data_IF_811160081045
#
_entry.id   IF_811160081045
#
_cell.length_a   1.000
_cell.length_b   1.000
_cell.length_c   1.000
_cell.angle_alpha   90.00
_cell.angle_beta   90.00
_cell.angle_gamma   90.00
#
_symmetry.space_group_name_H-M   'P 1'
#
loop_
_entity.id
_entity.type
_entity.pdbx_description
1 polymer ?
#
# COMPACT_ATOMS: atom_id res chain seq x y z
N UNK A 1 -18.98 43.04 -18.77
CA UNK A 1 -17.25 42.53 -19.74
C UNK A 1 -17.09 41.24 -18.88
N UNK A 2 -17.05 40.24 -19.64
CA UNK A 2 -16.27 38.83 -19.05
C UNK A 2 -15.22 38.61 -19.69
N UNK A 3 -13.66 39.24 -18.34
CA UNK A 3 -12.69 38.84 -18.33
C UNK A 3 -12.57 37.28 -18.14
N UNK A 4 -12.14 36.26 -19.39
CA UNK A 4 -11.20 35.24 -18.48
C UNK A 4 -10.09 34.86 -18.59
N UNK A 5 -9.68 34.06 -18.18
CA UNK A 5 -7.98 33.71 -16.79
C UNK A 5 -6.79 33.65 -17.79
N UNK A 6 -5.98 34.35 -17.17
CA UNK A 6 -4.36 33.98 -17.36
C UNK A 6 -3.87 33.05 -16.64
N UNK A 7 -3.79 31.86 -18.08
CA UNK A 7 -2.57 31.48 -18.29
C UNK A 7 -1.79 30.74 -16.96
N UNK A 8 -1.66 29.08 -16.54
CA UNK A 8 -0.29 28.82 -15.91
C UNK A 8 0.78 29.20 -16.14
N UNK A 9 2.05 28.93 -15.30
CA UNK A 9 3.27 28.41 -15.20
C UNK A 9 3.60 27.44 -14.07
N UNK A 10 4.41 26.63 -14.43
CA UNK A 10 4.82 24.84 -13.43
C UNK A 10 5.56 25.31 -12.72
N UNK A 11 5.57 23.68 -11.94
CA UNK A 11 6.39 22.97 -10.84
C UNK A 11 5.90 23.44 -9.53
N UNK A 12 6.48 22.86 -8.73
CA UNK A 12 7.04 21.54 -7.92
C UNK A 12 6.52 20.21 -7.77
N UNK A 13 6.85 19.41 -8.49
CA UNK A 13 6.30 17.76 -8.40
C UNK A 13 7.22 17.52 -6.43
N UNK A 14 6.51 16.95 -5.72
CA UNK A 14 6.39 16.54 -4.51
C UNK A 14 6.31 15.24 -4.46
N UNK A 15 6.81 14.33 -4.44
CA UNK A 15 6.60 13.14 -4.57
C UNK A 15 5.64 12.45 -2.96
N UNK A 16 4.32 11.66 -3.80
CA UNK A 16 3.54 11.29 -2.48
C UNK A 16 3.70 10.09 -2.48
N UNK A 17 4.76 9.77 -2.12
CA UNK A 17 5.32 8.29 -1.53
C UNK A 17 4.57 8.28 -0.16
N UNK A 18 3.64 6.97 -0.09
CA UNK A 18 2.67 6.79 1.40
C UNK A 18 1.78 6.23 0.96
N UNK A 19 1.51 4.96 0.52
CA UNK A 19 0.33 4.21 -0.50
C UNK A 19 -0.79 3.87 1.06
N UNK A 20 -1.46 4.15 0.63
CA UNK A 20 -2.91 4.19 1.19
C UNK A 20 -3.30 3.08 0.63
N UNK A 21 -3.21 1.83 1.07
CA UNK A 21 -3.55 0.38 1.20
C UNK A 21 -5.03 0.38 1.73
N UNK A 22 -6.04 1.14 0.95
CA UNK A 22 -6.97 0.28 1.70
C UNK A 22 -7.11 -1.02 0.85
N UNK A 23 -7.83 -1.81 1.91
CA UNK A 23 -8.13 -3.27 1.67
C UNK A 23 -9.61 -3.36 0.61
N UNK A 24 -9.95 -3.48 -0.25
CA UNK A 24 -11.00 -3.88 -0.95
C UNK A 24 -11.43 -4.95 -0.41
N UNK A 25 -12.62 -5.12 -0.38
CA UNK A 25 -13.64 -6.14 0.50
C UNK A 25 -13.52 -7.60 -0.64
N UNK A 26 -13.49 -8.36 0.31
CA UNK A 26 -13.85 -9.64 -0.23
C UNK A 26 -14.18 -10.60 0.53
N UNK A 27 -15.55 -11.00 1.21
CA UNK A 27 -15.51 -11.77 2.38
C UNK A 27 -15.84 -13.26 1.34
N UNK A 28 -14.91 -14.37 1.73
CA UNK A 28 -14.92 -15.43 1.37
C UNK A 28 -15.74 -15.94 2.46
N UNK A 29 -17.45 -16.36 1.81
CA UNK A 29 -18.42 -17.06 2.53
C UNK A 29 -19.24 -17.98 1.64
N UNK A 30 -18.09 -18.86 1.25
CA UNK A 30 -18.96 -19.87 0.70
C UNK A 30 -20.35 -20.42 1.57
N UNK A 31 -21.46 -20.21 0.93
CA UNK A 31 -22.70 -20.81 1.17
C UNK A 31 -22.64 -22.33 1.23
N UNK A 32 -22.88 -23.00 2.23
CA UNK A 32 -22.98 -24.58 1.70
C UNK A 32 -24.70 -23.99 1.76
N UNK A 33 -24.84 -25.57 0.64
CA UNK A 33 -26.15 -25.53 0.25
C UNK A 33 -26.43 -26.92 0.21
N UNK A 34 -27.75 -27.17 1.40
CA UNK A 34 -28.04 -28.50 1.26
C UNK A 34 -28.32 -29.44 0.69
N UNK A 35 -28.61 -30.71 0.96
CA UNK A 35 -28.85 -31.92 0.83
C UNK A 35 -29.48 -32.29 -0.52
N UNK A 36 -29.18 -33.61 -1.01
CA UNK A 36 -30.06 -34.50 -1.84
C UNK A 36 -29.43 -35.53 -2.44
N UNK A 37 -29.23 -36.55 -1.67
CA UNK A 37 -29.18 -37.88 -1.92
C UNK A 37 -29.93 -38.20 -2.31
N UNK A 38 -30.62 -38.60 -3.92
CA UNK A 38 -31.53 -39.99 -4.16
C UNK A 38 -31.04 -40.67 -5.89
N UNK A 39 -30.28 -41.24 -5.93
CA UNK A 39 -30.57 -42.41 -6.98
C UNK A 39 -30.33 -42.24 -8.73
N UNK A 40 -29.66 -41.77 -9.13
CA UNK A 40 -29.10 -41.65 -10.53
C UNK A 40 -30.09 -43.07 -10.72
N UNK A 41 -31.26 -43.06 -11.61
CA UNK A 41 -31.93 -44.52 -12.52
C UNK A 41 -31.77 -44.52 -14.23
N UNK A 42 -30.25 -44.63 -14.49
CA UNK A 42 -30.19 -44.71 -15.90
C UNK A 42 -31.90 -45.79 -16.37
N UNK A 43 -31.96 -45.45 -17.13
CA UNK A 43 -33.06 -45.94 -18.02
C UNK A 43 -32.60 -46.07 -19.65
N UNK A 44 -31.98 -46.40 -19.81
CA UNK A 44 -31.50 -47.16 -21.31
C UNK A 44 -32.11 -48.67 -21.77
N UNK A 45 -32.92 -48.31 -22.58
CA UNK A 45 -33.55 -49.64 -23.35
C UNK A 45 -34.62 -49.41 -24.14
N UNK A 46 -34.43 -48.42 -25.10
CA UNK A 46 -35.38 -48.64 -26.23
C UNK A 46 -34.74 -49.43 -27.40
N UNK A 47 -35.13 -50.51 -27.00
CA UNK A 47 -34.76 -51.13 -28.70
C UNK A 47 -35.42 -53.04 -28.50
N UNK A 48 -36.65 -53.20 -28.77
CA UNK A 48 -36.96 -55.00 -28.91
C UNK A 48 -37.85 -54.42 -30.26
N UNK A 49 -37.88 -54.55 -31.21
CA UNK A 49 -38.10 -55.22 -32.56
C UNK A 49 -38.67 -56.38 -32.03
N UNK A 50 -39.86 -56.57 -32.78
CA UNK A 50 -41.01 -57.88 -32.90
C UNK A 50 -40.63 -58.49 -33.85
N UNK A 51 -39.64 -59.35 -34.64
CA UNK A 51 -39.94 -60.21 -35.58
C UNK A 51 -40.29 -61.38 -35.24
N UNK A 52 -41.73 -61.65 -35.76
CA UNK A 52 -42.62 -62.96 -35.21
C UNK A 52 -42.46 -63.87 -36.93
N UNK A 53 -41.32 -64.68 -36.09
CA UNK A 53 -41.07 -65.50 -37.15
C UNK A 53 -42.29 -66.88 -37.28
N UNK A 54 -43.18 -67.24 -38.14
CA UNK A 54 -43.94 -68.30 -38.60
C UNK A 54 -43.22 -69.44 -37.90
N UNK A 55 -43.99 -70.17 -37.39
CA UNK A 55 -43.33 -71.30 -37.86
C UNK A 55 -44.73 -72.39 -37.17
N UNK A 56 -45.18 -72.89 -38.54
CA UNK A 56 -46.70 -74.45 -38.94
C UNK A 56 -45.54 -75.42 -38.01
N UNK A 57 -46.26 -75.80 -36.71
CA UNK A 57 -46.54 -77.54 -36.03
C UNK A 57 -47.80 -77.85 -36.33
N UNK A 58 -47.93 -78.16 -37.39
CA UNK A 58 -49.40 -79.50 -37.19
C UNK A 58 -49.32 -80.37 -36.26
N UNK A 59 -50.32 -80.30 -35.06
CA UNK A 59 -50.48 -81.62 -34.14
C UNK A 59 -52.69 -81.59 -34.05
N UNK A 60 -52.20 -82.80 -34.96
CA UNK A 60 -54.15 -83.72 -34.28
C UNK A 60 -53.61 -84.75 -33.54
N UNK A 61 -54.49 -84.81 -32.16
CA UNK A 61 -54.61 -85.81 -31.60
C UNK A 61 -55.98 -85.31 -30.63
N UNK A 62 -56.61 -86.04 -30.61
CA UNK A 62 -57.92 -86.29 -30.31
C UNK A 62 -58.93 -86.23 -29.22
N UNK A 63 -60.32 -85.65 -29.51
CA UNK A 63 -61.26 -85.10 -28.65
C UNK A 63 -61.00 -85.75 -27.26
N UNK A 64 -61.35 -85.38 -26.30
CA UNK A 64 -61.77 -86.04 -24.51
C UNK A 64 -62.47 -84.63 -24.26
N UNK A 65 -63.64 -84.32 -24.14
CA UNK A 65 -64.44 -83.71 -23.33
C UNK A 65 -63.89 -82.95 -22.07
N UNK A 66 -63.67 -81.96 -22.12
CA UNK A 66 -64.54 -80.47 -20.77
C UNK A 66 -64.56 -79.39 -21.60
N UNK A 67 -65.75 -79.22 -22.68
CA UNK A 67 -66.16 -77.55 -22.63
C UNK A 67 -66.38 -77.63 -21.38
N UNK A 68 -66.42 -77.20 -20.53
CA UNK A 68 -66.65 -76.39 -19.65
C UNK A 68 -67.35 -75.27 -20.64
N UNK A 69 -68.44 -74.97 -20.09
CA UNK A 69 -69.71 -73.96 -20.57
C UNK A 69 -69.09 -73.06 -19.19
N UNK A 70 -68.57 -72.56 -19.28
CA UNK A 70 -67.91 -71.31 -18.28
C UNK A 70 -69.19 -70.63 -18.51
N UNK A 71 -69.89 -70.75 -17.14
CA UNK A 71 -71.35 -69.47 -17.33
C UNK A 71 -71.16 -68.37 -17.59
N UNK A 72 -71.52 -67.87 -19.06
CA UNK A 72 -71.24 -66.42 -19.38
C UNK A 72 -71.65 -65.42 -18.40
N UNK A 73 -72.87 -65.84 -16.94
CA UNK A 73 -73.09 -65.26 -15.94
C UNK A 73 -71.64 -65.05 -14.97
N UNK A 74 -70.81 -66.08 -15.18
CA UNK A 74 -69.57 -66.13 -14.28
C UNK A 74 -68.81 -65.31 -14.75
N UNK A 75 -68.83 -65.22 -15.89
CA UNK A 75 -67.64 -64.18 -16.64
C UNK A 75 -68.08 -62.78 -16.81
N UNK A 76 -69.34 -62.71 -17.17
CA UNK A 76 -69.87 -61.11 -16.64
C UNK A 76 -69.84 -60.85 -14.95
N UNK A 77 -69.81 -61.63 -14.24
CA UNK A 77 -69.74 -61.38 -12.60
C UNK A 77 -68.33 -60.81 -12.58
N UNK A 78 -67.17 -61.74 -12.77
CA UNK A 78 -65.69 -61.26 -12.77
C UNK A 78 -65.33 -60.24 -13.43
N UNK A 79 -66.19 -59.61 -14.48
CA UNK A 79 -65.71 -58.64 -15.55
C UNK A 79 -66.45 -57.71 -14.68
N UNK A 80 -67.48 -57.67 -13.99
CA UNK A 80 -68.30 -56.43 -13.04
C UNK A 80 -67.09 -56.27 -11.87
N UNK A 81 -66.98 -57.49 -11.19
CA UNK A 81 -65.98 -56.66 -10.28
C UNK A 81 -64.40 -56.49 -10.52
N UNK A 82 -64.16 -57.04 -11.50
CA UNK A 82 -62.93 -55.88 -11.79
C UNK A 82 -63.05 -54.68 -12.13
N UNK A 83 -64.33 -54.41 -12.82
CA UNK A 83 -64.48 -52.89 -13.10
C UNK A 83 -65.12 -52.12 -11.84
N UNK A 84 -65.16 -52.76 -10.64
CA UNK A 84 -65.82 -52.02 -9.48
C UNK A 84 -64.50 -51.53 -8.69
N UNK A 85 -64.19 -52.50 -8.59
CA UNK A 85 -62.53 -52.45 -8.19
C UNK A 85 -61.66 -51.31 -8.76
N UNK A 86 -61.58 -51.33 -10.06
CA UNK A 86 -61.30 -50.62 -10.96
C UNK A 86 -61.73 -48.99 -10.57
N UNK A 87 -63.05 -48.77 -10.56
CA UNK A 87 -63.72 -47.75 -10.10
C UNK A 87 -63.36 -47.10 -8.49
N UNK A 88 -63.11 -47.78 -7.90
CA UNK A 88 -62.95 -47.67 -6.43
C UNK A 88 -61.18 -47.08 -5.97
N UNK A 89 -60.90 -47.70 -7.24
CA UNK A 89 -59.02 -47.16 -7.29
C UNK A 89 -59.08 -45.50 -8.05
N UNK A 90 -59.95 -45.46 -8.65
CA UNK A 90 -59.91 -44.11 -9.00
C UNK A 90 -60.77 -43.19 -8.53
N UNK A 91 -61.54 -43.84 -7.83
CA UNK A 91 -61.85 -42.79 -6.67
C UNK A 91 -60.61 -42.34 -5.62
N UNK A 92 -60.44 -43.33 -5.03
CA UNK A 92 -59.10 -43.06 -4.03
C UNK A 92 -57.85 -42.14 -4.93
N UNK A 93 -57.42 -42.58 -6.42
CA UNK A 93 -56.77 -41.48 -6.80
C UNK A 93 -57.11 -40.17 -6.62
N UNK A 94 -58.66 -39.82 -7.11
CA UNK A 94 -59.19 -38.62 -7.50
C UNK A 94 -59.39 -38.03 -6.09
N UNK A 95 -58.83 -38.51 -4.89
CA UNK A 95 -59.15 -38.03 -3.24
C UNK A 95 -57.92 -37.74 -3.18
N UNK A 96 -57.27 -38.52 -3.25
CA UNK A 96 -55.41 -38.16 -3.30
C UNK A 96 -55.16 -37.24 -3.73
N UNK A 97 -55.40 -37.30 -4.72
CA UNK A 97 -54.68 -35.74 -5.82
C UNK A 97 -55.39 -34.62 -5.07
N UNK A 98 -56.94 -34.53 -4.90
CA UNK A 98 -57.82 -33.60 -4.54
C UNK A 98 -56.87 -33.04 -3.05
N UNK A 99 -56.70 -34.16 -1.98
CA UNK A 99 -56.06 -33.60 -0.59
C UNK A 99 -54.23 -33.06 -1.07
N UNK A 100 -53.45 -33.48 -2.44
CA UNK A 100 -52.06 -33.18 -2.43
C UNK A 100 -52.30 -31.45 -2.84
N UNK A 101 -53.62 -31.64 -3.47
CA UNK A 101 -53.59 -30.26 -4.30
C UNK A 101 -54.18 -29.11 -3.06
N UNK A 102 -55.23 -29.29 -2.20
CA UNK A 102 -55.22 -28.45 -0.96
C UNK A 102 -54.27 -28.51 -0.01
N UNK A 103 -53.31 -29.00 0.23
CA UNK A 103 -52.21 -29.74 1.35
C UNK A 103 -50.79 -28.05 0.79
N UNK A 104 -50.82 -28.26 -0.98
CA UNK A 104 -49.74 -27.49 -1.63
C UNK A 104 -50.18 -26.27 -1.63
N UNK A 105 -52.04 -26.28 -2.08
CA UNK A 105 -52.42 -24.61 -2.08
C UNK A 105 -52.33 -24.29 -0.32
N UNK A 106 -52.20 -25.04 0.78
CA UNK A 106 -52.35 -24.11 1.63
C UNK A 106 -50.91 -23.90 2.35
N UNK A 107 -50.25 -24.53 2.13
CA UNK A 107 -48.50 -24.60 2.62
C UNK A 107 -48.32 -23.40 1.89
N UNK A 108 -48.79 -22.57 0.15
CA UNK A 108 -48.24 -21.28 -0.46
C UNK A 108 -48.97 -20.07 0.46
N UNK A 109 -50.36 -20.32 0.80
CA UNK A 109 -51.11 -19.83 1.53
C UNK A 109 -50.73 -19.10 2.70
N UNK A 110 -49.90 -20.37 3.77
CA UNK A 110 -49.12 -19.44 5.11
C UNK A 110 -47.97 -18.91 5.06
N UNK A 111 -47.18 -19.55 3.38
CA UNK A 111 -45.93 -18.78 3.25
C UNK A 111 -46.51 -17.48 3.09
N UNK A 112 -47.32 -16.95 2.18
CA UNK A 112 -47.50 -15.70 1.59
C UNK A 112 -47.80 -15.04 2.79
N UNK A 113 -48.85 -15.33 3.65
CA UNK A 113 -49.22 -15.05 4.50
C UNK A 113 -48.12 -14.39 6.01
N UNK A 114 -47.33 -15.45 6.23
CA UNK A 114 -46.01 -15.12 7.16
C UNK A 114 -45.33 -13.97 5.68
N UNK A 115 -45.03 -13.61 4.91
CA UNK A 115 -43.99 -12.37 3.94
C UNK A 115 -45.49 -11.24 4.39
N UNK A 116 -46.28 -11.59 4.04
CA UNK A 116 -47.77 -10.27 4.19
C UNK A 116 -47.91 -10.00 5.85
N UNK A 117 -47.68 -10.89 6.88
CA UNK A 117 -47.63 -10.08 8.36
C UNK A 117 -45.71 -9.79 8.58
N UNK A 118 -44.97 -9.95 7.45
CA UNK A 118 -43.46 -9.79 8.07
C UNK A 118 -42.83 -10.55 8.99
N UNK A 119 -42.90 -11.86 8.97
CA UNK A 119 -42.56 -12.99 9.71
C UNK A 119 -42.37 -14.23 9.31
N UNK A 120 -42.01 -13.75 8.06
CA UNK A 120 -41.36 -15.00 7.22
C UNK A 120 -39.98 -14.69 7.36
N UNK A 121 -39.12 -15.55 8.30
CA UNK A 121 -37.97 -15.77 9.31
C UNK A 121 -36.47 -15.60 7.54
N UNK A 122 -37.12 -16.48 6.34
CA UNK A 122 -36.12 -15.94 5.12
C UNK A 122 -35.72 -15.07 5.02
N UNK A 123 -36.47 -14.01 5.45
CA UNK A 123 -36.15 -12.58 5.14
C UNK A 123 -35.76 -11.73 6.40
N UNK A 124 -36.37 -11.77 7.26
CA UNK A 124 -36.03 -11.14 8.81
C UNK A 124 -34.35 -11.65 9.20
N UNK A 125 -34.34 -12.47 8.93
CA UNK A 125 -32.95 -12.52 9.59
C UNK A 125 -31.34 -12.25 8.55
N UNK A 126 -32.15 -12.09 7.54
CA UNK A 126 -31.17 -11.21 5.91
C UNK A 126 -30.74 -9.38 6.68
N UNK A 127 -32.37 -9.38 7.18
CA UNK A 127 -32.59 -7.96 7.28
C UNK A 127 -31.77 -7.48 8.96
N UNK A 128 -32.25 -8.60 9.29
CA UNK A 128 -31.35 -8.09 11.05
C UNK A 128 -30.07 -8.48 10.79
N UNK A 129 -29.21 -8.79 9.93
CA UNK A 129 -27.67 -8.51 9.63
C UNK A 129 -27.39 -7.53 9.08
N UNK A 130 -28.05 -7.19 7.91
CA UNK A 130 -27.83 -6.17 7.53
C UNK A 130 -27.90 -4.76 8.19
N UNK A 131 -28.91 -4.91 9.29
CA UNK A 131 -29.16 -3.80 10.10
C UNK A 131 -28.04 -3.66 10.97
N UNK A 132 -27.83 -4.84 11.71
CA UNK A 132 -26.63 -4.81 12.16
C UNK A 132 -24.91 -3.78 11.63
N UNK A 133 -24.51 -4.52 10.54
CA UNK A 133 -23.52 -4.56 9.58
C UNK A 133 -24.10 -2.99 9.44
N UNK A 134 -24.75 -2.20 8.85
CA UNK A 134 -25.04 -0.85 8.71
C UNK A 134 -24.48 0.37 10.55
N UNK A 135 -25.20 -0.44 11.38
CA UNK A 135 -24.67 -0.11 12.97
C UNK A 135 -23.19 0.15 12.98
N UNK A 136 -22.75 -1.06 12.83
CA UNK A 136 -21.27 -1.53 12.74
C UNK A 136 -20.86 -0.08 12.03
N UNK A 137 -20.54 -0.30 10.60
CA UNK A 137 -20.27 0.57 10.07
C UNK A 137 -20.41 2.04 10.53
N UNK A 138 -21.18 2.45 11.12
CA UNK A 138 -21.58 3.24 11.14
C UNK A 138 -20.52 3.93 13.09
N UNK A 139 -20.71 2.99 13.75
CA UNK A 139 -20.35 2.93 14.97
C UNK A 139 -18.41 2.89 14.19
N UNK A 140 -17.94 2.16 13.65
CA UNK A 140 -16.44 2.33 13.58
C UNK A 140 -16.03 3.42 12.81
N UNK A 141 -16.81 4.36 11.40
CA UNK A 141 -16.48 5.39 10.72
C UNK A 141 -16.87 6.45 11.83
N UNK A 142 -17.36 6.53 13.72
CA UNK A 142 -17.22 7.29 14.25
C UNK A 142 -15.70 7.30 15.16
N UNK A 143 -15.82 6.04 15.56
CA UNK A 143 -14.34 6.01 16.16
C UNK A 143 -13.20 6.41 15.15
N UNK A 144 -13.24 6.05 13.76
CA UNK A 144 -12.19 6.53 13.21
C UNK A 144 -11.99 8.46 12.69
N UNK A 145 -13.30 8.47 13.07
CA UNK A 145 -13.12 10.08 13.05
C UNK A 145 -12.77 10.99 14.25
N UNK A 146 -13.32 9.91 15.19
CA UNK A 146 -12.59 10.78 16.85
C UNK A 146 -10.71 10.67 16.61
N UNK A 147 -10.09 9.49 15.90
CA UNK A 147 -8.71 9.54 15.71
C UNK A 147 -8.20 10.19 15.21
N UNK A 148 -9.05 10.36 13.86
CA UNK A 148 -8.64 11.24 12.63
C UNK A 148 -8.35 13.11 13.35
N UNK A 149 -9.48 13.16 14.39
CA UNK A 149 -9.68 14.43 15.13
C UNK A 149 -8.57 14.63 16.38
N UNK A 150 -8.02 13.31 16.62
CA UNK A 150 -6.98 13.25 18.12
C UNK A 150 -5.56 13.22 17.30
N UNK A 151 -5.07 13.09 15.69
CA UNK A 151 -3.90 12.98 15.26
C UNK A 151 -4.10 14.12 14.68
N UNK A 152 -4.63 15.14 14.45
CA UNK A 152 -4.78 16.48 13.71
C UNK A 152 -4.46 17.48 14.95
N UNK A 153 -4.49 17.04 16.76
CA UNK A 153 -4.24 18.00 17.57
C UNK A 153 -3.58 17.50 17.89
N UNK A 154 -2.65 16.38 17.99
CA UNK A 154 -1.22 16.00 18.50
C UNK A 154 -0.26 17.02 17.49
N UNK A 155 -0.38 16.70 16.01
CA UNK A 155 0.22 17.61 14.89
C UNK A 155 0.62 18.72 15.38
N UNK A 156 -0.87 19.92 15.81
CA UNK A 156 -0.89 20.96 16.08
C UNK A 156 -0.34 21.43 17.28
N UNK A 157 -0.35 20.45 18.43
CA UNK A 157 0.55 20.79 19.25
C UNK A 157 1.76 20.40 19.02
N UNK A 158 1.76 19.61 18.51
CA UNK A 158 3.85 19.47 18.32
C UNK A 158 4.37 20.39 17.66
N UNK A 159 3.84 20.77 16.91
CA UNK A 159 3.80 22.03 15.73
C UNK A 159 4.04 23.01 16.58
N UNK A 160 3.01 23.55 17.71
CA UNK A 160 2.93 24.85 18.58
C UNK A 160 4.19 24.69 19.17
N UNK A 161 4.78 23.44 19.96
CA UNK A 161 5.92 23.07 20.87
C UNK A 161 7.04 23.41 19.99
N UNK A 162 6.99 23.02 18.56
CA UNK A 162 8.57 22.82 17.73
C UNK A 162 9.00 24.76 17.48
N UNK A 163 7.61 25.47 17.05
CA UNK A 163 7.58 26.86 17.18
C UNK A 163 8.44 27.59 18.05
N UNK A 164 8.24 27.01 19.65
CA UNK A 164 8.22 27.73 20.82
C UNK A 164 9.66 27.50 20.92
N UNK A 165 10.08 26.14 21.15
CA UNK A 165 11.47 25.80 21.48
C UNK A 165 12.55 26.03 19.81
N UNK A 166 12.43 26.37 18.77
CA UNK A 166 13.03 27.07 18.05
C UNK A 166 13.12 28.69 18.41
N UNK A 167 11.81 29.36 18.41
CA UNK A 167 12.30 30.90 19.21
C UNK A 167 13.21 30.92 20.69
N UNK A 168 12.82 29.86 21.59
CA UNK A 168 13.37 29.89 22.53
C UNK A 168 14.87 30.00 22.36
N UNK A 169 15.59 28.96 21.56
CA UNK A 169 16.44 28.51 20.76
C UNK A 169 17.04 29.46 19.92
N UNK A 170 16.64 30.04 19.53
CA UNK A 170 17.36 31.61 18.13
C UNK A 170 17.95 32.69 19.46
N UNK A 171 16.72 32.81 20.38
CA UNK A 171 16.88 33.75 21.25
C UNK A 171 18.12 33.70 22.05
N UNK A 172 18.15 32.56 22.32
CA UNK A 172 19.99 32.02 23.43
C UNK A 172 20.70 31.97 22.61
N UNK A 173 20.50 31.55 21.16
CA UNK A 173 21.77 31.58 19.93
C UNK A 173 22.67 33.47 19.91
N UNK A 174 21.16 33.76 20.07
CA UNK A 174 21.44 35.24 19.67
C UNK A 174 21.80 36.53 20.55
N UNK A 175 21.58 35.96 21.85
CA UNK A 175 21.80 36.75 23.08
C UNK A 175 23.78 36.14 23.62
N UNK A 176 23.72 34.88 22.94
CA UNK A 176 25.20 34.07 22.87
C UNK A 176 26.00 35.19 21.99
N UNK A 177 25.76 35.03 20.63
CA UNK A 177 26.69 35.62 19.75
C UNK A 177 26.66 37.32 20.13
N UNK A 178 25.81 37.83 20.31
CA UNK A 178 25.84 39.25 20.96
C UNK A 178 27.10 39.26 22.08
N UNK A 179 27.43 38.52 22.96
CA UNK A 179 27.85 38.32 24.15
C UNK A 179 29.21 37.83 23.93
N UNK A 180 29.72 37.08 23.04
CA UNK A 180 31.19 36.76 21.85
C UNK A 180 31.36 37.92 21.34
N UNK A 181 30.43 38.46 20.70
CA UNK A 181 31.43 39.86 19.41
C UNK A 181 31.70 41.02 20.70
N UNK A 182 30.55 41.08 21.58
CA UNK A 182 31.32 41.73 22.74
C UNK A 182 32.51 41.92 23.53
N UNK A 183 32.99 40.86 24.09
CA UNK A 183 34.15 40.04 24.47
C UNK A 183 35.41 40.22 23.44
N UNK A 184 35.01 39.67 22.00
CA UNK A 184 35.87 40.37 21.27
C UNK A 184 36.12 40.98 20.67
N UNK A 185 35.54 42.37 21.42
CA UNK A 185 35.47 43.90 20.95
C UNK A 185 36.02 44.29 22.19
N UNK A 186 35.76 43.87 23.46
CA UNK A 186 36.84 44.17 24.37
C UNK A 186 38.07 43.24 23.92
N UNK A 187 38.09 42.18 23.71
CA UNK A 187 39.62 41.85 24.09
C UNK A 187 40.52 41.86 22.66
N UNK A 188 39.74 42.90 21.70
CA UNK A 188 40.75 43.49 20.38
C UNK A 188 41.41 45.13 21.29
N UNK A 189 40.14 45.39 21.55
CA UNK A 189 40.53 47.08 22.66
C UNK A 189 41.70 46.49 23.22
N UNK A 190 42.06 45.73 24.50
CA UNK A 190 42.77 45.70 25.02
C UNK A 190 43.97 45.30 24.05
N UNK A 191 44.07 44.14 23.59
CA UNK A 191 45.00 44.59 22.18
C UNK A 191 45.84 44.94 21.98
N UNK A 192 44.76 46.17 21.27
CA UNK A 192 45.19 47.67 20.68
C UNK A 192 45.90 48.57 21.65
N UNK A 193 45.39 48.37 22.82
CA UNK A 193 46.28 49.41 24.18
C UNK A 193 47.13 48.75 24.60
N UNK A 194 47.60 47.25 24.51
CA UNK A 194 48.72 46.69 24.57
C UNK A 194 49.89 47.33 23.83
N UNK A 195 49.02 46.82 22.32
CA UNK A 195 49.97 47.29 21.74
C UNK A 195 50.74 48.52 21.36
N UNK A 196 50.20 49.44 21.60
CA UNK A 196 50.41 50.96 21.68
C UNK A 196 51.24 51.04 22.75
N UNK A 197 51.07 50.61 23.93
CA UNK A 197 51.96 50.24 25.13
C UNK A 197 53.33 50.02 24.99
N UNK A 198 53.17 48.57 24.12
CA UNK A 198 54.93 48.46 23.85
C UNK A 198 55.31 48.90 23.00
N UNK A 199 54.24 49.44 22.02
CA UNK A 199 54.90 49.87 20.08
C UNK A 199 55.55 51.66 20.90
N UNK A 200 55.02 52.37 22.20
CA UNK A 200 55.42 53.70 22.96
C UNK A 200 56.96 53.30 23.86
N UNK A 201 56.71 52.36 23.82
CA UNK A 201 57.95 52.20 24.82
C UNK A 201 59.59 51.59 24.00
N UNK A 202 59.05 51.36 22.49
CA UNK A 202 60.01 50.72 21.59
C UNK A 202 60.49 51.86 20.85
N UNK A 203 59.78 52.75 20.41
CA UNK A 203 60.06 54.34 20.15
C UNK A 203 60.39 55.44 21.14
N UNK A 204 60.23 54.96 22.37
CA UNK A 204 61.15 55.87 23.70
C UNK A 204 62.63 55.50 24.05
N UNK A 205 62.72 54.20 23.29
CA UNK A 205 64.18 53.69 23.09
C UNK A 205 64.79 53.51 22.09
N UNK A 206 64.14 53.88 21.18
CA UNK A 206 65.08 54.46 19.79
C UNK A 206 65.52 55.80 19.99
N UNK A 207 64.86 56.76 20.65
CA UNK A 207 64.95 58.47 21.17
C UNK A 207 66.00 58.17 22.18
N UNK A 208 66.47 57.64 23.19
CA UNK A 208 67.18 57.13 23.79
C UNK A 208 68.68 56.45 23.82
N UNK A 209 68.23 55.82 22.44
CA UNK A 209 69.64 54.73 22.40
C UNK A 209 70.37 55.74 21.48
N UNK A 210 69.46 57.08 20.97
CA UNK A 210 70.58 57.97 20.19
C UNK A 210 71.32 58.81 20.51
N UNK A 211 71.57 58.58 22.23
CA UNK A 211 72.63 59.22 23.03
C UNK A 211 73.75 59.07 23.34
N UNK A 212 73.79 57.34 22.62
CA UNK A 212 75.27 56.70 22.99
C UNK A 212 75.33 55.67 21.59
N UNK A 213 76.13 56.32 20.87
CA UNK A 213 76.67 55.63 19.92
C UNK A 213 76.80 56.34 18.82
N UNK A 214 78.45 57.31 18.93
CA UNK A 214 79.40 57.87 18.19
C UNK A 214 79.93 56.71 17.43
N UNK A 215 80.33 56.57 16.29
CA UNK A 215 80.87 56.00 15.48
C UNK A 215 80.14 54.48 14.89
N UNK A 216 79.64 54.75 13.97
CA UNK A 216 80.44 54.04 12.31
C UNK A 216 79.53 54.23 11.03
N UNK A 217 80.13 55.09 9.87
CA UNK A 217 79.94 55.35 8.76
C UNK A 217 79.80 54.13 8.20
N UNK A 218 78.76 53.65 6.74
CA UNK A 218 79.36 52.93 5.95
C UNK A 218 78.38 51.47 5.94
N UNK A 219 76.99 51.62 5.31
CA UNK A 219 76.70 50.47 4.36
C UNK A 219 74.84 50.67 3.94
N UNK A 220 74.95 52.09 3.34
CA UNK A 220 74.47 51.86 1.57
C UNK A 220 73.35 50.72 1.57
N UNK A 221 72.18 50.98 1.89
CA UNK A 221 71.19 50.61 1.13
C UNK A 221 70.61 49.76 0.20
N UNK A 222 71.06 48.80 -0.03
CA UNK A 222 70.24 47.61 -1.11
C UNK A 222 68.88 47.23 -0.99
N UNK A 223 68.49 48.07 -2.57
CA UNK A 223 66.85 47.71 -2.55
C UNK A 223 66.21 46.42 -2.74
N UNK A 224 65.23 46.43 -1.89
CA UNK A 224 64.39 45.64 -1.98
C UNK A 224 63.64 45.90 -3.25
N UNK A 225 63.15 44.86 -4.18
CA UNK A 225 62.67 45.09 -5.71
C UNK A 225 60.96 45.12 -4.76
N UNK A 226 60.30 45.69 -5.48
CA UNK A 226 59.43 45.79 -5.44
C UNK A 226 58.40 44.84 -6.27
N UNK A 227 57.51 44.01 -5.59
CA UNK A 227 56.50 43.04 -6.59
C UNK A 227 55.60 44.20 -7.49
N UNK A 228 55.82 43.68 -8.98
CA UNK A 228 55.01 44.99 -9.86
C UNK A 228 53.15 45.00 -9.02
N UNK A 229 53.08 46.01 -9.02
CA UNK A 229 51.94 46.54 -8.69
C UNK A 229 51.21 46.52 -9.90
N UNK A 230 50.81 45.21 -10.34
CA UNK A 230 49.92 45.41 -11.95
C UNK A 230 48.52 46.21 -11.56
N UNK A 231 48.45 47.60 -12.14
CA UNK A 231 47.75 48.74 -11.57
C UNK A 231 46.72 48.01 -13.30
N UNK A 232 45.61 47.01 -12.98
CA UNK A 232 44.62 46.87 -14.07
C UNK A 232 43.64 46.19 -13.35
N UNK A 233 42.27 45.90 -13.68
CA UNK A 233 40.93 44.93 -12.83
C UNK A 233 41.48 44.02 -12.94
N UNK A 234 41.82 43.30 -11.55
CA UNK A 234 41.87 42.11 -11.02
C UNK A 234 40.80 41.50 -11.52
N UNK A 235 40.45 40.27 -12.15
CA UNK A 235 39.45 39.13 -12.01
C UNK A 235 39.87 38.10 -10.47
N UNK A 236 39.49 38.54 -9.35
CA UNK A 236 40.00 37.33 -8.27
C UNK A 236 38.82 36.74 -8.39
N UNK A 237 39.23 35.01 -8.82
CA UNK A 237 38.01 34.52 -8.50
C UNK A 237 38.17 33.63 -7.10
N UNK A 238 37.53 33.83 -6.20
CA UNK A 238 36.90 33.21 -5.36
C UNK A 238 36.54 31.72 -5.06
N UNK A 239 37.28 30.64 -4.81
CA UNK A 239 36.58 29.39 -5.31
C UNK A 239 36.14 29.29 -4.01
N UNK A 240 35.33 28.42 -3.99
CA UNK A 240 35.09 27.91 -2.42
C UNK A 240 35.67 27.06 -1.86
N UNK A 241 35.78 26.86 -0.56
CA UNK A 241 36.60 26.03 0.49
C UNK A 241 36.45 24.65 -0.45
N UNK A 242 35.81 24.03 -0.48
CA UNK A 242 35.17 22.92 -1.17
C UNK A 242 35.91 22.27 -2.69
N UNK A 243 35.88 23.51 -3.30
CA UNK A 243 36.46 23.32 -4.88
C UNK A 243 38.06 23.24 -4.67
N UNK A 244 38.54 24.01 -3.49
CA UNK A 244 40.11 24.32 -3.20
C UNK A 244 40.77 22.95 -2.48
N UNK A 245 40.03 22.21 -1.99
CA UNK A 245 40.13 21.17 -1.16
C UNK A 245 40.35 19.60 -1.96
N UNK A 246 39.22 19.61 -3.36
CA UNK A 246 38.96 18.97 -4.38
C UNK A 246 40.34 18.76 -5.33
N UNK A 247 40.46 20.09 -5.60
CA UNK A 247 41.43 20.81 -6.54
C UNK A 247 42.58 19.90 -5.65
N UNK A 248 42.85 20.55 -4.66
CA UNK A 248 44.44 19.67 -3.83
C UNK A 248 44.27 18.17 -3.58
N UNK A 249 43.58 17.82 -3.28
CA UNK A 249 43.92 16.24 -3.40
C UNK A 249 43.89 15.95 -5.12
N UNK A 250 43.64 16.50 -5.82
CA UNK A 250 43.74 15.76 -7.69
C UNK A 250 45.18 15.51 -7.26
N UNK A 251 45.87 17.33 -6.98
CA UNK A 251 47.25 17.38 -7.00
C UNK A 251 47.67 16.47 -6.24
N UNK A 252 47.55 16.18 -5.47
CA UNK A 252 48.05 15.25 -4.05
C UNK A 252 48.47 13.50 -5.05
N UNK A 253 47.18 13.58 -5.54
CA UNK A 253 46.71 12.20 -6.90
C UNK A 253 47.81 11.91 -7.48
N UNK A 254 48.16 13.13 -8.75
CA UNK A 254 48.88 13.49 -9.26
C UNK A 254 49.85 13.13 -9.10
N UNK A 255 50.44 13.83 -8.71
CA UNK A 255 52.27 13.96 -7.74
C UNK A 255 52.13 12.78 -7.41
N UNK A 256 51.53 12.00 -6.48
CA UNK A 256 51.84 10.45 -6.16
C UNK A 256 52.06 9.41 -7.53
N UNK A 257 50.90 9.53 -8.90
CA UNK A 257 51.15 8.85 -9.93
C UNK A 257 52.21 9.28 -10.70
N UNK A 258 52.79 10.51 -10.42
CA UNK A 258 54.33 10.75 -11.22
C UNK A 258 55.24 10.34 -10.48
N UNK A 259 55.67 9.41 -9.26
CA UNK A 259 56.53 9.19 -8.45
C UNK A 259 57.07 8.06 -9.61
N UNK A 260 58.27 7.70 -10.27
CA UNK A 260 58.20 6.72 -10.75
C UNK A 260 58.97 5.27 -9.47
N UNK A 261 57.77 4.33 -9.85
CA UNK A 261 58.40 2.97 -9.64
C UNK A 261 59.94 2.43 -9.62
N UNK A 262 60.69 2.43 -9.43
CA UNK A 262 62.17 1.79 -9.62
C UNK A 262 61.86 0.45 -9.55
N UNK A 263 61.65 -0.23 -11.40
CA UNK A 263 61.91 -1.27 -11.94
C UNK A 263 63.41 -1.82 -11.87
N UNK A 264 63.76 -2.64 -11.11
CA UNK A 264 65.41 -2.85 -11.66
C UNK A 264 64.64 -4.28 -12.78
N UNK A 265 65.75 -4.08 -13.52
CA UNK A 265 65.99 -4.65 -15.13
C UNK A 265 66.73 -6.21 -14.48
N UNK A 266 66.53 -7.16 -14.82
CA UNK A 266 67.91 -8.13 -14.65
C UNK A 266 68.91 -7.99 -14.80
N UNK A 267 69.99 -8.53 -15.05
CA UNK A 267 71.56 -8.86 -16.44
C UNK A 267 72.06 -10.48 -15.31
N UNK A 268 71.70 -11.48 -16.36
CA UNK A 268 73.08 -12.27 -16.33
C UNK A 268 74.45 -12.01 -16.50
N UNK A 269 75.63 -13.02 -15.81
CA UNK A 269 76.97 -12.75 -15.67
C UNK A 269 77.34 -14.35 -15.32
N UNK A 270 77.84 -14.85 -16.91
CA UNK A 270 78.42 -15.89 -16.98
C UNK A 270 80.05 -15.79 -16.85
N UNK A 271 80.75 -16.11 -15.72
CA UNK A 271 81.96 -16.70 -16.15
C UNK A 271 82.67 -17.78 -14.94
N UNK A 272 82.95 -18.97 -15.69
CA UNK A 272 84.28 -20.19 -14.81
C UNK A 272 84.49 -20.25 -13.67
#
# INVERSE_FOLDING_TARGET
>A
MPAQPSVREPEEEMEAEGESELPEANGEVEEERERGAAETMEESMEERDSDLEETEEEEEEEEEEESSEMDDEDCERRRGECLDEMLDLEKQFQELKDKLFRERLNQVKVKLDEVLTGKAGEYKEPLATLQNNMQLRTQVAGVYKELCLKVIQHKYECELQGARQHLESERTLLFDAMKTELLDKIRRLEEDRQSVDLTSEWWSDEMKSKKCKRKNLLARTERKKKAALVSGPFIVYMLRDIDILEDWTAIKKAKAALTPLKKKAESKCVLL
#
